data_IF_845316520592
#
_entry.id   IF_845316520592
#
_cell.length_a   1.000
_cell.length_b   1.000
_cell.length_c   1.000
_cell.angle_alpha   90.00
_cell.angle_beta   90.00
_cell.angle_gamma   90.00
#
_symmetry.space_group_name_H-M   'P 1'
#
loop_
_entity.id
_entity.type
_entity.pdbx_description
1 polymer ?
#
# COMPACT_ATOMS: atom_id res chain seq x y z
N UNK A 1 -22.15 -2.84 11.05
CA UNK A 1 -22.34 -2.75 9.34
C UNK A 1 -21.01 -2.50 8.97
N UNK A 2 -20.98 -0.97 8.87
CA UNK A 2 -20.44 0.03 8.51
C UNK A 2 -18.66 0.04 9.28
N UNK A 3 -18.48 -0.57 10.24
CA UNK A 3 -17.37 -0.71 11.07
C UNK A 3 -16.27 -1.69 10.06
N UNK A 4 -16.88 -3.06 9.45
CA UNK A 4 -16.54 -4.51 9.51
C UNK A 4 -16.48 -4.07 7.87
N UNK A 5 -17.19 -2.98 7.12
CA UNK A 5 -16.61 -3.09 5.71
C UNK A 5 -15.21 -1.76 5.72
N UNK A 6 -15.12 -1.10 6.39
CA UNK A 6 -14.03 -0.16 6.66
C UNK A 6 -12.83 -0.86 6.89
N UNK A 7 -12.94 -1.79 7.92
CA UNK A 7 -11.93 -2.86 7.93
C UNK A 7 -11.75 -3.32 6.77
N UNK A 8 -12.06 -3.91 5.94
CA UNK A 8 -12.00 -4.74 5.15
C UNK A 8 -11.38 -3.95 4.06
N UNK A 9 -11.80 -2.93 3.62
CA UNK A 9 -11.28 -2.17 2.20
C UNK A 9 -10.12 -1.66 2.83
N UNK A 10 -9.68 -1.49 4.26
CA UNK A 10 -7.97 -0.94 4.81
C UNK A 10 -7.64 -2.45 3.97
N UNK A 11 -7.70 -3.55 4.68
CA UNK A 11 -7.11 -4.70 3.91
C UNK A 11 -6.76 -4.69 2.43
N UNK A 12 -8.26 -4.90 2.12
CA UNK A 12 -7.84 -4.45 0.55
C UNK A 12 -6.94 -3.59 -0.24
N UNK A 13 -7.26 -2.36 0.06
CA UNK A 13 -5.81 -1.05 -0.04
C UNK A 13 -4.78 -1.61 0.25
N UNK A 14 -4.34 -1.90 1.56
CA UNK A 14 -3.05 -2.13 1.91
C UNK A 14 -2.48 -3.63 0.68
N UNK A 15 -3.59 -4.25 0.91
CA UNK A 15 -2.89 -5.64 0.11
C UNK A 15 -2.51 -5.08 -1.53
N UNK A 16 -3.41 -4.50 -2.01
CA UNK A 16 -3.43 -3.93 -3.60
C UNK A 16 -2.10 -2.63 -3.87
N UNK A 17 -1.48 -2.10 -2.69
CA UNK A 17 -1.32 -1.31 -3.01
C UNK A 17 0.46 -2.19 -2.80
N UNK A 18 0.26 -3.51 -2.09
CA UNK A 18 1.79 -3.77 -1.64
C UNK A 18 1.86 -4.94 -3.14
N UNK A 19 1.27 -5.12 -3.52
CA UNK A 19 1.38 -5.44 -4.85
C UNK A 19 1.50 -5.00 -6.09
N UNK A 20 1.06 -3.88 -6.30
CA UNK A 20 1.27 -2.80 -6.94
C UNK A 20 2.99 -2.08 -7.15
N UNK A 21 3.09 -2.58 -5.62
CA UNK A 21 4.60 -1.81 -5.62
C UNK A 21 5.58 -2.58 -5.56
N UNK A 22 5.31 -4.31 -5.37
CA UNK A 22 6.33 -5.11 -5.16
C UNK A 22 6.52 -5.12 -6.87
N UNK A 23 5.15 -5.38 -7.78
CA UNK A 23 5.44 -5.37 -9.79
C UNK A 23 6.35 -4.39 -9.64
N UNK A 24 5.79 -3.27 -9.77
CA UNK A 24 6.64 -1.59 -10.14
C UNK A 24 8.08 -2.23 -9.32
N UNK A 25 8.75 -2.70 -8.29
CA UNK A 25 10.01 -2.60 -7.71
C UNK A 25 10.83 -3.64 -8.46
N UNK A 26 9.85 -4.58 -9.05
CA UNK A 26 10.44 -6.00 -9.80
C UNK A 26 10.54 -5.64 -11.22
N UNK A 27 9.68 -4.81 -11.85
CA UNK A 27 9.77 -4.29 -13.10
C UNK A 27 10.83 -3.27 -13.21
N UNK A 28 11.34 -1.84 -12.37
CA UNK A 28 12.02 -0.87 -12.41
C UNK A 28 13.44 -2.11 -12.28
N UNK A 29 13.75 -3.22 -11.52
CA UNK A 29 14.93 -3.90 -10.92
C UNK A 29 15.69 -4.71 -12.33
N UNK A 30 14.32 -4.89 -13.45
CA UNK A 30 14.54 -5.93 -14.42
C UNK A 30 15.09 -5.31 -15.33
N UNK A 31 14.76 -3.66 -15.48
CA UNK A 31 15.71 -3.03 -16.73
C UNK A 31 16.73 -2.00 -15.97
N UNK A 32 16.43 -2.21 -14.79
CA UNK A 32 17.98 -1.80 -14.04
C UNK A 32 19.53 -2.08 -14.26
N UNK A 33 20.34 -1.30 -14.63
CA UNK A 33 21.93 -2.25 -14.55
C UNK A 33 22.26 -2.05 -13.21
N UNK A 34 21.57 -1.98 -11.90
CA UNK A 34 22.04 -2.13 -10.88
C UNK A 34 20.98 -2.79 -9.65
N UNK A 35 20.49 -4.11 -9.88
CA UNK A 35 20.02 -5.16 -9.08
C UNK A 35 20.25 -4.49 -7.68
N UNK A 36 18.40 -3.95 -7.12
CA UNK A 36 18.35 -3.63 -5.47
C UNK A 36 17.39 -4.55 -5.24
N UNK A 37 17.61 -4.99 -3.93
CA UNK A 37 17.02 -5.90 -2.80
C UNK A 37 15.44 -5.07 -3.01
N UNK A 38 14.63 -5.89 -2.73
CA UNK A 38 13.28 -5.28 -2.41
C UNK A 38 12.87 -4.66 -0.96
N UNK A 39 12.86 -3.10 -0.59
CA UNK A 39 12.73 -3.28 0.23
C UNK A 39 11.22 -2.80 1.00
N UNK A 40 10.97 -3.97 1.79
CA UNK A 40 9.51 -4.01 2.48
C UNK A 40 9.29 -3.43 3.80
N UNK A 41 10.60 -2.38 4.36
CA UNK A 41 9.99 -1.92 5.41
C UNK A 41 9.53 -0.26 5.00
N UNK A 42 10.04 0.15 3.11
CA UNK A 42 9.65 1.30 2.89
C UNK A 42 8.43 1.11 2.54
N UNK A 43 7.78 -0.12 1.59
CA UNK A 43 6.59 -0.24 1.17
C UNK A 43 5.81 -0.70 1.94
N UNK A 44 6.07 -1.04 3.46
CA UNK A 44 4.78 -1.27 4.29
C UNK A 44 4.79 -0.31 5.73
N UNK A 45 5.33 0.72 5.59
CA UNK A 45 5.53 2.00 6.02
C UNK A 45 4.80 3.06 5.05
N UNK A 46 4.62 3.10 3.97
CA UNK A 46 3.98 3.59 3.11
C UNK A 46 2.78 3.18 2.64
N UNK A 47 2.64 1.98 2.93
CA UNK A 47 1.09 1.50 2.36
C UNK A 47 0.65 1.76 4.12
N UNK A 48 1.16 1.28 5.47
CA UNK A 48 0.08 1.75 6.34
C UNK A 48 -0.37 3.33 6.80
N UNK A 49 0.66 4.06 5.90
CA UNK A 49 0.27 5.47 6.24
C UNK A 49 -0.96 6.09 5.00
N UNK A 50 -0.85 5.19 3.85
CA UNK A 50 -2.08 5.44 2.90
C UNK A 50 -3.35 4.89 3.69
N UNK A 51 -3.05 3.86 4.38
CA UNK A 51 -4.64 3.80 4.88
C UNK A 51 -5.10 4.51 6.36
N UNK A 52 -4.10 5.13 6.74
CA UNK A 52 -4.35 6.14 7.85
C UNK A 52 -4.83 7.17 6.96
N UNK A 53 -4.30 7.95 6.13
CA UNK A 53 -4.65 8.75 5.49
C UNK A 53 -6.32 8.65 4.74
N UNK A 54 -6.38 7.38 4.06
CA UNK A 54 -7.93 6.81 4.37
C UNK A 54 -8.90 7.01 5.11
N UNK A 55 -8.30 6.47 6.36
CA UNK A 55 -9.03 6.82 7.46
C UNK A 55 -9.31 8.07 7.84
N UNK A 56 -8.59 8.90 7.68
CA UNK A 56 -8.44 10.33 8.14
C UNK A 56 -9.19 11.04 7.24
N UNK A 57 -9.41 11.14 6.37
CA UNK A 57 -10.14 11.87 4.97
C UNK A 57 -11.57 11.08 4.96
N UNK A 58 -11.85 9.77 5.09
CA UNK A 58 -13.05 9.12 5.01
C UNK A 58 -13.88 9.45 5.59
N UNK A 59 -13.72 10.02 7.51
CA UNK A 59 -13.91 10.50 8.48
C UNK A 59 -14.45 12.00 8.17
N UNK A 60 -13.65 12.70 7.49
CA UNK A 60 -13.80 14.22 7.25
C UNK A 60 -14.66 14.02 6.19
N UNK A 61 -15.03 13.41 5.05
CA UNK A 61 -16.01 13.80 3.68
C UNK A 61 -17.29 12.34 4.35
N UNK A 62 -17.24 12.64 5.73
CA UNK A 62 -18.74 11.95 6.04
C UNK A 62 -19.72 12.73 6.27
#
# INVERSE_FOLDING_TARGET
>A
MQFTAVLITCLIMFSTFFLVYFGTDRLLNYFSKTKKPFNYKFAAFSGIMMVVFYLLFSNVFK
#
